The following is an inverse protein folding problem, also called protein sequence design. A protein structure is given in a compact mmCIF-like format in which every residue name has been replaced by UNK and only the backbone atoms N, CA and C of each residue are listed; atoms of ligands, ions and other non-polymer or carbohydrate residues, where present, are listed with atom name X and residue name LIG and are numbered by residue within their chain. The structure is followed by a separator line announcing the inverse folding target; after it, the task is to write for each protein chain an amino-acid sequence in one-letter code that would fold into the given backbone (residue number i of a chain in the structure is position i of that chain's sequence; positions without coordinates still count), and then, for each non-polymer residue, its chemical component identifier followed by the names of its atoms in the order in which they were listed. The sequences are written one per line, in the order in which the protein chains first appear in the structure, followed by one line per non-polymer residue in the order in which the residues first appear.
data_IF_807624694643
#
_entry.id   IF_807624694643
#
_cell.length_a   1.000
_cell.length_b   1.000
_cell.length_c   1.000
_cell.angle_alpha   90.00
_cell.angle_beta   90.00
_cell.angle_gamma   90.00
#
_symmetry.space_group_name_H-M   'P 1'
#
loop_
_entity.id
_entity.type
_entity.pdbx_description
1 polymer ?
#
# COMPACT_ATOMS: atom_id res chain seq x y z
N UNK A 1 -15.33 -23.58 6.85
CA UNK A 1 -15.58 -21.72 6.84
C UNK A 1 -13.92 -21.30 7.10
N UNK A 2 -13.74 -20.00 6.10
CA UNK A 2 -12.47 -19.20 6.48
C UNK A 2 -11.26 -19.43 6.03
N UNK A 3 -11.30 -20.49 5.21
CA UNK A 3 -9.46 -20.69 4.88
C UNK A 3 -9.10 -19.77 4.02
N UNK A 4 -10.06 -19.60 2.70
CA UNK A 4 -9.39 -18.43 1.76
C UNK A 4 -9.33 -17.12 2.54
N UNK A 5 -10.35 -16.84 3.29
CA UNK A 5 -10.50 -15.36 4.19
C UNK A 5 -9.55 -14.84 5.02
N UNK A 6 -8.82 -16.45 6.12
CA UNK A 6 -7.97 -16.74 6.55
C UNK A 6 -6.55 -16.13 6.04
N UNK A 7 -6.54 -16.94 4.52
CA UNK A 7 -5.08 -16.95 3.84
C UNK A 7 -4.91 -15.26 3.75
N UNK A 8 -6.23 -14.60 2.84
CA UNK A 8 -6.52 -13.66 2.27
C UNK A 8 -5.72 -12.32 3.31
N UNK A 9 -6.47 -12.69 4.66
CA UNK A 9 -5.86 -11.63 5.67
C UNK A 9 -4.52 -11.79 6.02
N UNK A 10 -3.83 -13.11 6.12
CA UNK A 10 -2.79 -13.37 6.22
C UNK A 10 -1.25 -12.56 5.47
N UNK A 11 -1.79 -12.67 4.05
CA UNK A 11 -1.09 -12.01 2.76
C UNK A 11 -1.20 -10.54 2.60
N UNK A 12 -2.24 -9.96 3.25
CA UNK A 12 -2.98 -8.90 3.38
C UNK A 12 -1.86 -7.95 4.78
N UNK A 13 -2.09 -8.78 5.80
CA UNK A 13 -0.91 -8.11 6.85
C UNK A 13 0.48 -8.47 6.84
N UNK A 14 0.77 -9.39 5.98
CA UNK A 14 2.31 -9.80 5.58
C UNK A 14 2.78 -8.53 4.74
N UNK A 15 2.40 -8.47 3.82
CA UNK A 15 2.23 -7.16 2.71
C UNK A 15 2.47 -5.87 3.65
N UNK A 16 1.31 -5.35 4.25
CA UNK A 16 1.55 -4.23 5.31
C UNK A 16 2.70 -3.93 6.25
N UNK A 17 2.86 -5.30 7.03
CA UNK A 17 3.63 -5.14 8.20
C UNK A 17 5.12 -5.15 7.24
N UNK A 18 5.18 -5.71 5.85
CA UNK A 18 6.75 -5.52 5.04
C UNK A 18 6.72 -4.07 4.79
N UNK A 19 6.15 -3.35 4.53
CA UNK A 19 6.45 -1.97 4.45
C UNK A 19 6.51 -1.21 5.53
N UNK A 20 5.46 -1.16 6.37
CA UNK A 20 5.86 -0.69 7.73
C UNK A 20 6.88 -0.93 8.45
N UNK A 21 7.42 -2.10 8.14
CA UNK A 21 8.80 -2.53 8.75
C UNK A 21 10.24 -1.63 8.11
N UNK A 22 10.07 -1.57 7.16
CA UNK A 22 11.19 -1.12 5.55
C UNK A 22 10.80 0.26 6.40
N UNK A 23 9.43 1.19 6.66
CA UNK A 23 10.12 2.91 6.95
C UNK A 23 10.29 2.32 8.22
N UNK A 24 10.53 2.00 9.64
CA UNK A 24 10.55 1.86 10.83
C UNK A 24 11.98 1.98 10.30
N UNK A 25 12.71 1.06 9.90
CA UNK A 25 14.32 0.49 9.90
C UNK A 25 14.43 2.01 9.50
N UNK A 26 14.16 2.42 8.14
CA UNK A 26 14.81 3.65 7.70
C UNK A 26 14.88 5.15 8.46
N UNK A 27 13.67 4.94 9.67
CA UNK A 27 13.38 6.82 10.98
C UNK A 27 14.48 5.93 11.81
N UNK A 28 14.92 4.91 12.48
CA UNK A 28 15.08 4.13 13.19
C UNK A 28 16.91 4.66 12.79
N UNK A 29 17.25 4.17 11.73
CA UNK A 29 18.82 4.09 11.02
C UNK A 29 18.72 5.47 11.48
N UNK A 30 17.94 7.20 11.60
CA UNK A 30 18.27 8.46 10.96
C UNK A 30 19.41 9.32 11.60
N UNK A 31 19.56 8.50 12.40
CA UNK A 31 21.09 9.13 13.08
C UNK A 31 22.67 8.94 12.42
N UNK A 32 22.25 7.60 11.92
CA UNK A 32 23.37 6.71 10.66
C UNK A 32 23.37 7.42 9.31
N UNK A 33 21.84 7.44 8.99
CA UNK A 33 22.08 8.50 7.73
C UNK A 33 22.50 9.67 7.84
N UNK A 34 22.50 10.38 8.78
CA UNK A 34 23.11 11.61 9.05
C UNK A 34 24.52 11.43 8.98
N UNK A 35 25.08 10.43 9.50
CA UNK A 35 26.85 10.32 9.11
C UNK A 35 27.02 9.85 7.82
N UNK A 36 26.31 9.38 7.30
CA UNK A 36 26.54 8.67 5.95
C UNK A 36 27.49 9.73 4.62
N UNK A 37 28.03 9.26 3.93
CA UNK A 37 28.31 10.12 3.23
C UNK A 37 27.07 10.86 2.14
N UNK A 38 27.50 12.12 1.27
CA UNK A 38 26.67 12.53 0.24
C UNK A 38 25.87 11.56 -0.53
N UNK A 39 26.88 11.38 -1.04
CA UNK A 39 26.98 10.25 -2.43
C UNK A 39 25.97 9.05 -1.81
N UNK A 40 26.63 8.58 -0.43
CA UNK A 40 25.54 7.26 0.10
C UNK A 40 24.37 7.63 -0.08
N UNK A 41 23.85 8.61 0.44
CA UNK A 41 22.06 9.13 0.97
C UNK A 41 21.74 9.42 -0.65
N UNK A 42 22.47 9.83 -1.63
CA UNK A 42 21.81 10.32 -3.02
C UNK A 42 21.69 8.81 -3.94
N UNK A 43 22.56 8.03 -3.42
CA UNK A 43 22.18 6.34 -3.55
C UNK A 43 21.25 5.47 -3.23
N UNK A 44 21.11 5.67 -2.07
CA UNK A 44 19.72 5.19 -1.27
C UNK A 44 18.51 5.63 -1.91
N UNK A 45 18.59 7.39 -1.82
CA UNK A 45 17.38 7.76 -2.30
C UNK A 45 16.96 7.37 -4.05
N UNK A 46 18.07 7.17 -4.69
CA UNK A 46 17.62 6.78 -5.96
C UNK A 46 17.18 5.34 -6.01
N UNK A 47 17.16 4.52 -5.00
CA UNK A 47 16.63 2.78 -4.90
C UNK A 47 15.17 3.51 -4.59
N UNK A 48 15.36 4.29 -3.36
CA UNK A 48 13.74 4.56 -2.73
C UNK A 48 13.14 4.74 -3.62
N UNK A 49 13.52 6.19 -4.84
CA UNK A 49 12.50 6.38 -5.39
C UNK A 49 12.00 5.46 -6.69
N UNK A 50 12.84 4.48 -7.50
CA UNK A 50 12.64 3.57 -8.13
C UNK A 50 12.17 2.67 -7.57
N UNK A 51 11.64 1.98 -6.38
CA UNK A 51 10.65 1.26 -5.25
C UNK A 51 9.57 2.07 -5.56
N UNK A 52 9.36 3.28 -5.19
CA UNK A 52 8.32 4.42 -4.88
C UNK A 52 7.77 4.23 -6.22
N UNK A 53 8.86 4.38 -7.99
CA UNK A 53 7.76 5.17 -9.01
C UNK A 53 7.10 3.41 -9.38
N UNK A 54 7.91 2.26 -8.84
CA UNK A 54 7.28 1.20 -8.92
C UNK A 54 5.70 1.29 -8.66
N UNK A 55 5.94 1.35 -6.88
CA UNK A 55 4.46 1.16 -6.13
C UNK A 55 3.34 2.59 -6.53
N UNK A 56 3.63 3.98 -6.97
CA UNK A 56 2.87 4.58 -8.01
C UNK A 56 1.74 3.70 -8.86
N UNK A 57 2.75 3.15 -10.01
CA UNK A 57 2.21 2.70 -10.83
C UNK A 57 1.31 1.43 -10.47
N UNK A 58 1.89 0.43 -9.11
CA UNK A 58 0.30 -0.20 -8.88
C UNK A 58 -0.58 0.36 -7.55
N UNK A 59 -0.31 1.83 -7.00
CA UNK A 59 -1.39 2.36 -6.17
C UNK A 59 -1.99 2.77 -7.78
N UNK A 60 -2.26 3.42 -8.59
CA UNK A 60 -2.52 4.31 -9.61
C UNK A 60 -3.47 3.13 -10.23
N UNK A 61 -3.10 2.12 -10.73
CA UNK A 61 -4.15 1.04 -11.25
C UNK A 61 -5.31 0.38 -10.16
N UNK A 62 -4.53 0.64 -8.82
CA UNK A 62 -5.67 -0.10 -7.90
C UNK A 62 -6.42 0.92 -7.15
N UNK A 63 -6.01 1.87 -7.12
CA UNK A 63 -7.18 3.49 -7.22
C UNK A 63 -8.48 3.45 -8.52
N UNK A 64 -7.70 3.33 -9.30
CA UNK A 64 -8.85 2.78 -10.72
C UNK A 64 -9.66 1.70 -10.43
N UNK A 65 -9.18 0.75 -10.11
CA UNK A 65 -9.87 -0.52 -9.64
C UNK A 65 -11.29 -0.54 -8.39
N UNK A 66 -10.23 0.80 -6.80
CA UNK A 66 -11.60 1.00 -5.85
C UNK A 66 -12.31 1.54 -6.33
N UNK A 67 -12.28 2.31 -7.53
CA UNK A 67 -13.53 3.41 -8.24
C UNK A 67 -14.40 2.44 -8.80
N UNK A 68 -14.10 1.59 -9.33
CA UNK A 68 -14.67 0.86 -10.19
C UNK A 68 -15.36 -0.21 -9.33
N UNK A 69 -14.74 -0.50 -7.95
CA UNK A 69 -15.53 -1.70 -7.18
C UNK A 69 -16.58 -0.63 -6.41
N UNK A 70 -16.40 0.55 -6.15
CA UNK A 70 -17.28 1.33 -5.22
C UNK A 70 -19.09 1.38 -6.40
N UNK A 71 -18.27 1.78 -7.21
CA UNK A 71 -19.29 1.66 -8.29
C UNK A 71 -20.62 0.41 -8.41
N UNK A 72 -19.45 -0.40 -8.49
CA UNK A 72 -20.25 -1.81 -8.18
C UNK A 72 -20.86 -2.34 -6.91
N UNK A 73 -20.61 -1.48 -5.79
CA UNK A 73 -20.81 -2.11 -4.53
C UNK A 73 -22.76 -1.26 -4.22
N UNK A 74 -22.65 -0.50 -5.35
CA UNK A 74 -23.83 0.58 -5.08
C UNK A 74 -25.57 -0.15 -5.27
N UNK A 75 -25.25 -1.37 -6.27
CA UNK A 75 -25.97 -2.81 -6.62
C UNK A 75 -26.53 -3.64 -5.65
N UNK A 76 -25.20 -3.63 -4.34
CA UNK A 76 -25.25 -4.37 -3.49
C UNK A 76 -26.27 -4.01 -2.47
N UNK A 77 -27.01 -3.32 -2.34
CA UNK A 77 -27.96 -3.26 -1.37
C UNK A 77 -28.39 -4.21 -0.77
N UNK A 78 -28.33 -4.22 0.75
CA UNK A 78 -28.92 -5.11 1.73
C UNK A 78 -30.42 -5.86 1.30
N UNK A 79 -31.04 -4.94 0.54
CA UNK A 79 -32.28 -5.90 -0.07
C UNK A 79 -31.90 -6.87 -1.36
N UNK A 80 -30.70 -6.82 -2.04
CA UNK A 80 -30.33 -7.57 -3.17
C UNK A 80 -29.94 -8.49 -2.67
N UNK A 81 -28.41 -8.50 -1.75
CA UNK A 81 -28.02 -9.08 -0.69
C UNK A 81 -29.17 -10.61 -0.10
N UNK A 82 -30.12 -10.10 0.16
CA UNK A 82 -31.31 -11.03 1.05
C UNK A 82 -31.78 -11.85 -0.21
N UNK A 83 -31.69 -11.05 -0.95
CA UNK A 83 -32.63 -11.87 -1.93
C UNK A 83 -31.79 -12.93 -2.78
N UNK A 84 -30.50 -13.00 -3.36
CA UNK A 84 -29.82 -13.33 -3.16
C UNK A 84 -29.85 -14.62 -2.79
N UNK A 85 -29.64 -14.21 -1.12
CA UNK A 85 -29.48 -15.19 -0.20
C UNK A 85 -30.81 -16.34 0.10
N UNK A 86 -31.86 -15.58 -0.66
CA UNK A 86 -33.08 -16.06 -0.24
C UNK A 86 -33.58 -17.53 -1.45
N UNK A 87 -32.75 -17.04 -2.70
CA UNK A 87 -32.26 -17.65 -3.77
C UNK A 87 -31.43 -18.68 -4.06
N UNK A 88 -30.78 -18.75 -2.77
CA UNK A 88 -28.92 -19.70 -3.06
C UNK A 88 -28.71 -19.41 -4.10
N UNK A 89 -28.80 -18.08 -4.44
CA UNK A 89 -27.67 -17.49 -6.16
C UNK A 89 -26.25 -17.23 -5.96
N UNK A 90 -25.77 -18.45 -5.58
CA UNK A 90 -24.11 -18.94 -5.13
C UNK A 90 -23.27 -17.78 -5.80
N UNK A 91 -23.70 -18.13 -6.90
CA UNK A 91 -22.70 -16.81 -8.07
C UNK A 91 -22.63 -15.70 -7.56
N UNK A 92 -23.52 -14.77 -7.35
CA UNK A 92 -24.02 -13.46 -6.73
C UNK A 92 -22.98 -13.16 -5.54
N UNK A 93 -23.28 -14.29 -4.83
CA UNK A 93 -22.62 -14.15 -3.47
C UNK A 93 -21.25 -14.71 -3.43
N UNK A 94 -20.59 -15.45 -4.45
CA UNK A 94 -19.01 -15.61 -4.54
C UNK A 94 -18.52 -13.98 -5.24
N UNK A 95 -18.82 -13.73 -5.73
CA UNK A 95 -19.18 -12.11 -7.32
C UNK A 95 -18.52 -11.53 -5.95
N UNK A 96 -19.19 -11.00 -4.92
CA UNK A 96 -19.71 -10.50 -4.10
C UNK A 96 -17.87 -10.21 -3.22
N UNK A 97 -17.76 -11.81 -2.92
CA UNK A 97 -17.10 -11.93 -1.42
C UNK A 97 -15.76 -11.17 -2.32
N UNK A 98 -15.37 -11.81 -3.95
CA UNK A 98 -14.27 -11.39 -4.94
C UNK A 98 -14.23 -9.76 -4.51
N UNK A 99 -15.17 -8.95 -4.91
CA UNK A 99 -15.39 -7.64 -4.87
C UNK A 99 -14.85 -7.06 -3.61
N UNK A 100 -15.09 -7.72 -2.67
CA UNK A 100 -14.49 -7.29 -1.28
C UNK A 100 -12.89 -7.41 -0.96
N UNK A 101 -12.57 -8.32 -1.56
CA UNK A 101 -11.49 -9.22 -1.35
C UNK A 101 -10.46 -8.20 -2.47
N UNK A 102 -10.82 -8.17 -3.19
CA UNK A 102 -10.16 -6.91 -4.53
C UNK A 102 -10.09 -5.64 -3.48
N UNK A 103 -11.23 -5.24 -3.31
CA UNK A 103 -11.32 -4.01 -3.09
C UNK A 103 -10.02 -3.47 -1.34
N UNK A 104 -10.32 -4.93 -0.37
CA UNK A 104 -9.11 -4.95 0.64
C UNK A 104 -7.47 -4.74 -0.02
N UNK A 105 -7.23 -5.48 -1.07
CA UNK A 105 -5.83 -5.77 -1.68
C UNK A 105 -5.61 -4.51 -2.83
N UNK A 106 -6.65 -3.62 -3.29
CA UNK A 106 -6.52 -2.16 -3.93
C UNK A 106 -6.29 -1.54 -2.98
N UNK A 107 -7.38 -1.51 -1.45
CA UNK A 107 -6.55 -0.32 -0.42
C UNK A 107 -5.11 -0.49 -0.09
N UNK A 108 -4.94 -1.69 0.21
CA UNK A 108 -3.42 -2.17 0.96
C UNK A 108 -2.28 -1.70 -0.38
N UNK A 109 -2.18 -1.81 -1.64
CA UNK A 109 -1.40 -1.31 -2.45
C UNK A 109 -1.79 0.23 -2.67
N UNK A 110 -2.72 1.00 -2.55
CA UNK A 110 -2.65 2.91 -2.44
C UNK A 110 -1.61 2.76 -1.33
N UNK A 111 -2.08 2.06 0.17
CA UNK A 111 -1.58 2.53 1.52
C UNK A 111 0.59 2.00 1.29
N UNK A 112 0.78 1.11 0.85
CA UNK A 112 2.28 0.31 0.20
C UNK A 112 2.79 1.95 -0.49
N UNK A 113 2.45 2.41 -1.52
CA UNK A 113 2.99 3.54 -1.95
C UNK A 113 3.15 4.99 -1.07
N UNK A 114 2.11 4.73 -0.42
CA UNK A 114 2.27 6.29 0.36
C UNK A 114 3.11 6.30 1.62
N UNK A 115 3.43 4.49 1.93
CA UNK A 115 4.70 4.21 3.27
C UNK A 115 6.31 4.68 2.09
N UNK A 116 6.22 4.05 1.18
CA UNK A 116 7.30 4.35 -0.08
C UNK A 116 7.65 5.87 -0.31
N UNK A 117 6.70 6.60 -0.58
CA UNK A 117 6.75 7.95 -0.56
C UNK A 117 6.85 8.30 0.52
N UNK A 118 6.79 8.02 1.97
CA UNK A 118 7.53 8.44 2.95
C UNK A 118 9.18 8.39 3.30
N UNK A 119 8.80 7.12 2.77
CA UNK A 119 10.55 7.07 3.09
C UNK A 119 11.52 7.76 2.08
N UNK A 120 10.84 7.97 0.64
CA UNK A 120 11.35 9.01 -0.34
C UNK A 120 11.80 10.48 0.57
N UNK A 121 11.05 10.74 0.91
CA UNK A 121 10.50 11.87 1.67
C UNK A 121 11.52 12.32 2.78
N UNK A 122 11.83 11.04 3.77
CA UNK A 122 12.48 11.56 4.87
C UNK A 122 13.88 11.22 4.62
N UNK A 123 14.59 10.39 3.05
CA UNK A 123 15.67 10.49 2.69
C UNK A 123 15.87 11.97 1.95
N UNK A 124 15.27 12.53 1.31
CA UNK A 124 15.07 13.83 0.93
C UNK A 124 15.50 15.53 1.97
N UNK A 125 14.82 14.95 2.83
CA UNK A 125 14.74 15.75 4.00
C UNK A 125 16.22 15.57 4.83
N UNK A 126 16.87 14.30 4.67
CA UNK A 126 18.43 14.22 5.21
C UNK A 126 19.45 15.16 4.21
N UNK A 127 19.03 14.63 3.20
CA UNK A 127 19.75 15.28 2.15
C UNK A 127 19.78 16.62 1.86
N UNK A 128 18.58 17.41 2.35
CA UNK A 128 18.71 19.11 2.49
C UNK A 128 19.38 19.16 3.42
N UNK A 129 19.02 18.44 4.65
CA UNK A 129 19.94 19.60 6.00
C UNK A 129 21.30 19.19 5.75
N UNK A 130 21.64 18.03 5.05
CA UNK A 130 23.52 18.31 4.70
C UNK A 130 23.99 18.76 3.95
N UNK A 131 23.09 19.32 2.83
CA UNK A 131 23.49 20.46 2.14
C UNK A 131 23.20 22.04 3.13
N UNK A 132 22.42 21.80 3.71
CA UNK A 132 22.52 23.50 4.94
C UNK A 132 23.79 23.61 5.69
N UNK A 133 23.96 22.24 6.10
CA UNK A 133 25.09 21.80 7.02
C UNK A 133 26.51 22.28 6.61
N UNK A 134 26.78 22.04 4.91
CA UNK A 134 28.16 22.30 4.17
C UNK A 134 28.31 23.15 3.65
N UNK A 135 27.18 24.68 3.58
CA UNK A 135 27.32 26.10 3.60
C UNK A 135 27.61 26.54 4.66
N UNK A 136 27.57 26.26 6.01
CA UNK A 136 28.26 27.25 6.80
C UNK A 136 29.88 26.96 7.70
#
# INVERSE_FOLDING_TARGET
MNDKLAELGKQLHAKLDGGIDHLKATKDHLDDLYKETEAAIQAKLKVAQQTMETKKQEAAAAKAQVEALIASKKEETQAAVAEWKANRDRKKLEKRAERAHNYAEACIAMALYSIEEAEVAILEAVAAQKDADDTL
#
